data_IF_776263553202
#
_entry.id   IF_776263553202
#
_cell.length_a   1.000
_cell.length_b   1.000
_cell.length_c   1.000
_cell.angle_alpha   90.00
_cell.angle_beta   90.00
_cell.angle_gamma   90.00
#
_symmetry.space_group_name_H-M   'P 1'
#
loop_
_entity.id
_entity.type
_entity.pdbx_description
1 polymer ?
#
# COMPACT_ATOMS: atom_id res chain seq x y z
N UNK A 1 7.79 11.63 -20.83
CA UNK A 1 9.19 12.12 -21.37
C UNK A 1 10.29 11.95 -19.97
N UNK A 2 11.24 11.46 -20.62
CA UNK A 2 12.59 10.76 -19.92
C UNK A 2 12.80 12.02 -19.35
N UNK A 3 13.42 12.77 -18.43
CA UNK A 3 13.58 13.59 -17.94
C UNK A 3 15.14 13.20 -17.16
N UNK A 4 15.26 11.84 -17.22
CA UNK A 4 17.13 11.55 -17.46
C UNK A 4 17.86 11.56 -18.01
N UNK A 5 17.16 10.74 -19.67
CA UNK A 5 17.70 10.61 -20.53
C UNK A 5 18.03 12.63 -20.96
N UNK A 6 17.06 13.44 -20.35
CA UNK A 6 17.96 14.86 -20.65
C UNK A 6 18.59 15.42 -20.43
N UNK A 7 19.37 15.00 -19.25
CA UNK A 7 20.73 15.37 -18.55
C UNK A 7 20.19 15.78 -16.97
N UNK A 8 18.39 15.67 -17.10
CA UNK A 8 17.98 16.26 -15.46
C UNK A 8 18.47 15.03 -14.41
N UNK A 9 19.76 15.05 -13.85
CA UNK A 9 19.52 13.97 -12.90
C UNK A 9 19.30 14.50 -11.28
N UNK A 10 19.15 15.70 -11.42
CA UNK A 10 18.27 16.71 -9.99
C UNK A 10 17.46 16.61 -10.05
N UNK A 11 16.61 16.17 -8.43
CA UNK A 11 14.90 15.41 -8.08
C UNK A 11 14.49 17.08 -8.74
N UNK A 12 13.59 16.65 -9.10
CA UNK A 12 12.45 17.88 -9.33
C UNK A 12 11.83 18.67 -8.38
N UNK A 13 12.54 19.92 -8.03
CA UNK A 13 11.79 20.40 -7.15
C UNK A 13 10.21 20.39 -6.72
N UNK A 14 9.58 21.34 -5.84
CA UNK A 14 7.89 20.85 -5.58
C UNK A 14 7.46 22.24 -6.14
N UNK A 15 7.98 23.04 -7.05
CA UNK A 15 7.67 24.43 -8.23
C UNK A 15 7.79 23.25 -9.14
N UNK A 16 8.27 22.58 -9.60
CA UNK A 16 8.15 21.58 -11.18
C UNK A 16 6.76 21.72 -11.59
N UNK A 17 6.68 22.33 -13.11
CA UNK A 17 5.71 22.22 -13.89
C UNK A 17 6.03 21.90 -14.99
N UNK A 18 4.80 21.06 -15.57
CA UNK A 18 4.93 21.29 -17.53
C UNK A 18 4.35 22.15 -17.77
N UNK A 19 4.99 22.97 -18.64
CA UNK A 19 3.91 24.00 -19.30
C UNK A 19 2.68 23.13 -20.20
N UNK A 20 1.83 23.56 -19.84
CA UNK A 20 0.29 23.04 -20.11
C UNK A 20 -0.09 22.16 -19.14
N UNK A 21 0.13 21.66 -18.46
CA UNK A 21 -0.27 20.70 -17.61
C UNK A 21 -0.83 21.45 -15.96
N UNK A 22 -1.94 21.51 -15.81
CA UNK A 22 -2.00 21.76 -14.48
C UNK A 22 -1.78 20.40 -13.45
N UNK A 23 -1.36 19.45 -13.42
CA UNK A 23 -1.48 18.31 -12.64
C UNK A 23 -0.81 16.95 -13.79
N UNK A 24 0.14 16.73 -12.88
CA UNK A 24 0.81 15.57 -13.74
C UNK A 24 0.66 14.44 -12.69
N UNK A 25 0.45 12.91 -12.83
CA UNK A 25 0.34 11.72 -11.95
C UNK A 25 1.42 10.54 -12.66
N UNK A 26 2.40 10.26 -11.77
CA UNK A 26 2.64 8.78 -12.11
C UNK A 26 2.26 7.72 -12.04
N UNK A 27 1.51 6.88 -12.73
CA UNK A 27 0.99 6.07 -12.90
C UNK A 27 1.87 5.00 -13.16
N UNK A 28 1.78 4.20 -11.62
CA UNK A 28 2.56 2.81 -11.83
C UNK A 28 2.19 1.75 -12.74
N UNK A 29 2.70 1.22 -13.77
CA UNK A 29 2.05 -0.06 -13.82
C UNK A 29 3.13 -1.54 -13.87
N UNK A 30 2.76 -2.30 -13.32
CA UNK A 30 3.79 -3.22 -12.89
C UNK A 30 4.64 -3.72 -14.04
N UNK A 31 3.91 -3.73 -14.99
CA UNK A 31 4.34 -5.10 -16.37
C UNK A 31 4.38 -3.98 -17.60
N UNK A 32 4.77 -2.20 -17.11
CA UNK A 32 4.86 -1.83 -18.14
C UNK A 32 6.50 -1.24 -17.77
N UNK A 33 6.96 -1.46 -18.56
CA UNK A 33 8.72 -0.98 -18.42
C UNK A 33 8.59 0.64 -18.13
N UNK A 34 7.75 0.92 -19.65
CA UNK A 34 7.83 2.17 -20.02
C UNK A 34 7.33 3.34 -18.78
N UNK A 35 6.39 2.76 -18.04
CA UNK A 35 5.42 3.72 -16.72
C UNK A 35 6.83 4.23 -15.69
N UNK A 36 7.46 3.78 -15.57
CA UNK A 36 8.92 4.43 -14.82
C UNK A 36 9.55 5.86 -14.71
N UNK A 37 8.68 6.15 -16.03
CA UNK A 37 9.56 7.38 -17.16
C UNK A 37 10.07 8.58 -16.18
N UNK A 38 8.90 8.84 -15.23
CA UNK A 38 9.16 9.98 -14.48
C UNK A 38 10.34 10.33 -12.98
N UNK A 39 11.38 9.99 -13.22
CA UNK A 39 12.53 10.19 -12.44
C UNK A 39 13.10 11.34 -12.95
N UNK A 40 13.86 12.36 -11.38
CA UNK A 40 13.42 11.78 -9.98
C UNK A 40 12.10 12.36 -9.37
N UNK A 41 11.78 11.61 -8.50
CA UNK A 41 10.52 12.01 -7.45
C UNK A 41 10.86 13.18 -6.48
N UNK A 42 9.47 14.23 -7.31
CA UNK A 42 9.44 15.51 -6.19
C UNK A 42 9.52 15.08 -4.85
N UNK A 43 9.10 14.18 -3.97
CA UNK A 43 9.47 14.17 -2.77
C UNK A 43 9.37 12.44 -2.81
N UNK A 44 10.59 12.06 -1.42
CA UNK A 44 11.15 10.84 -1.11
C UNK A 44 10.00 10.14 -0.20
N UNK A 45 8.59 10.65 -0.39
CA UNK A 45 7.69 10.05 0.38
C UNK A 45 7.40 8.57 0.74
N UNK A 46 8.12 7.95 1.52
CA UNK A 46 7.89 6.48 1.57
C UNK A 46 6.82 5.72 1.84
N UNK A 47 5.84 5.79 0.70
CA UNK A 47 4.24 5.45 0.83
C UNK A 47 4.14 4.47 -0.38
N UNK A 48 3.11 3.52 0.45
CA UNK A 48 3.10 2.70 -0.54
C UNK A 48 2.82 2.50 -1.58
N UNK A 49 2.41 2.19 -2.66
CA UNK A 49 2.03 2.61 -4.47
C UNK A 49 0.02 2.05 -4.01
N UNK A 50 -0.76 3.46 -4.00
CA UNK A 50 -1.90 3.43 -4.12
C UNK A 50 -2.28 2.39 -5.05
N UNK A 51 -3.29 1.40 -4.81
CA UNK A 51 -3.74 0.42 -5.79
C UNK A 51 -4.71 0.93 -6.31
N UNK A 52 -5.07 1.67 -7.86
CA UNK A 52 -6.45 2.06 -8.42
C UNK A 52 -7.21 1.23 -8.84
N UNK A 53 -8.70 1.31 -8.38
CA UNK A 53 -10.07 0.67 -8.92
C UNK A 53 -9.90 0.57 -10.72
N UNK A 54 -10.13 -0.57 -10.72
CA UNK A 54 -11.03 -1.17 -11.89
C UNK A 54 -12.08 0.19 -12.71
N UNK A 55 -12.19 0.54 -13.74
CA UNK A 55 -13.46 1.32 -14.09
C UNK A 55 -14.56 0.70 -13.57
N UNK A 56 -14.86 -0.46 -13.56
CA UNK A 56 -16.26 -1.10 -12.83
C UNK A 56 -15.75 -0.90 -11.50
N UNK A 57 -15.17 0.03 -10.72
CA UNK A 57 -15.26 0.15 -8.95
C UNK A 57 -14.33 -1.00 -8.55
N UNK A 58 -13.95 -2.61 -9.41
CA UNK A 58 -13.35 -3.15 -8.75
C UNK A 58 -11.86 -3.25 -8.29
N UNK A 59 -11.56 -4.09 -7.30
CA UNK A 59 -10.14 -4.67 -7.52
C UNK A 59 -9.69 -5.65 -8.27
N UNK A 60 -8.40 -5.89 -9.01
CA UNK A 60 -8.08 -7.23 -9.81
C UNK A 60 -8.33 -8.38 -8.83
N UNK A 61 -8.37 -9.53 -9.28
CA UNK A 61 -8.87 -10.46 -8.44
C UNK A 61 -7.88 -10.54 -7.24
N UNK A 62 -6.52 -10.88 -7.79
CA UNK A 62 -5.33 -11.27 -6.73
C UNK A 62 -4.98 -10.49 -5.55
N UNK A 63 -5.56 -9.17 -5.70
CA UNK A 63 -5.39 -8.12 -4.66
C UNK A 63 -6.81 -8.06 -3.83
N UNK A 64 -7.95 -8.32 -4.62
CA UNK A 64 -8.55 -8.93 -3.36
C UNK A 64 -8.55 -10.22 -2.56
N UNK A 65 -8.18 -11.19 -3.35
CA UNK A 65 -7.49 -12.62 -2.65
C UNK A 65 -6.78 -11.94 -1.84
N UNK A 66 -5.45 -11.64 -1.67
CA UNK A 66 -4.50 -10.36 -0.75
C UNK A 66 -5.26 -10.10 -0.35
N UNK A 67 -5.98 -9.00 0.14
CA UNK A 67 -6.66 -8.26 1.34
C UNK A 67 -7.89 -9.47 2.21
N UNK A 68 -8.52 -10.29 1.31
CA UNK A 68 -9.29 -11.09 1.89
C UNK A 68 -8.63 -11.99 2.96
N UNK A 69 -7.38 -12.67 2.22
CA UNK A 69 -6.83 -13.53 3.58
C UNK A 69 -6.12 -13.04 4.44
N UNK A 70 -5.42 -11.27 3.95
CA UNK A 70 -5.21 -10.60 5.49
C UNK A 70 -5.96 -10.35 6.41
N UNK A 71 -7.18 -10.44 6.29
CA UNK A 71 -8.41 -9.74 6.85
C UNK A 71 -9.25 -11.62 7.61
N UNK A 72 -9.08 -12.53 7.37
CA UNK A 72 -9.28 -14.02 7.42
C UNK A 72 -7.54 -13.91 8.46
N UNK A 73 -6.65 -14.12 8.09
CA UNK A 73 -5.49 -14.28 9.39
C UNK A 73 -6.06 -13.38 10.42
N UNK A 74 -6.32 -11.75 10.05
CA UNK A 74 -6.21 -11.01 11.28
C UNK A 74 -7.81 -11.56 11.94
N UNK A 75 -8.87 -11.97 11.40
CA UNK A 75 -9.72 -12.86 12.60
C UNK A 75 -9.23 -13.81 13.32
N UNK A 76 -8.81 -14.88 12.72
CA UNK A 76 -8.09 -16.22 13.66
C UNK A 76 -7.33 -15.71 14.54
N UNK A 77 -6.19 -15.00 14.40
CA UNK A 77 -5.06 -14.23 15.63
C UNK A 77 -5.91 -13.73 16.59
N UNK A 78 -6.71 -13.00 16.10
CA UNK A 78 -7.77 -12.51 17.43
C UNK A 78 -8.79 -13.40 18.09
N UNK A 79 -9.48 -13.95 17.42
CA UNK A 79 -9.96 -15.31 17.83
C UNK A 79 -9.20 -16.26 18.90
N UNK A 80 -8.08 -16.51 18.27
CA UNK A 80 -6.99 -17.28 19.64
C UNK A 80 -6.94 -16.59 20.31
N UNK A 81 -6.56 -15.25 20.22
CA UNK A 81 -6.12 -14.76 21.82
C UNK A 81 -7.56 -14.55 22.69
N UNK A 82 -8.68 -14.00 22.20
CA UNK A 82 -9.73 -14.08 23.57
C UNK A 82 -9.94 -15.42 23.74
N UNK A 83 -9.47 -16.60 23.19
CA UNK A 83 -9.46 -18.22 23.80
C UNK A 83 -8.91 -18.09 25.05
N UNK A 84 -7.20 -17.49 24.71
CA UNK A 84 -6.26 -17.51 25.77
C UNK A 84 -6.82 -16.64 26.72
N UNK A 85 -7.12 -15.05 26.02
CA UNK A 85 -7.85 -14.75 27.57
C UNK A 85 -8.99 -15.25 28.24
N UNK A 86 -9.74 -15.80 27.60
CA UNK A 86 -11.19 -16.69 28.47
C UNK A 86 -10.69 -17.76 29.36
N UNK A 87 -9.74 -18.54 28.85
CA UNK A 87 -8.99 -19.50 29.28
C UNK A 87 -8.41 -18.98 30.93
N UNK A 88 -7.32 -17.80 30.68
CA UNK A 88 -6.69 -17.03 31.26
C UNK A 88 -7.69 -17.05 33.06
N UNK A 89 -8.99 -16.16 32.63
CA UNK A 89 -10.31 -15.64 33.12
C UNK A 89 -10.93 -16.69 33.61
N UNK A 90 -11.09 -17.71 33.33
CA UNK A 90 -11.79 -19.15 33.56
C UNK A 90 -10.70 -19.11 34.80
N UNK A 91 -9.35 -19.34 34.34
CA UNK A 91 -8.38 -20.02 35.25
C UNK A 91 -8.07 -19.39 36.71
N UNK A 92 -8.46 -17.77 36.67
CA UNK A 92 -8.12 -16.96 37.80
C UNK A 92 -9.78 -17.16 38.76
N UNK A 93 -10.79 -17.80 37.90
CA UNK A 93 -12.31 -17.54 38.65
C UNK A 93 -11.83 -19.17 39.40
N UNK A 94 -11.58 -19.89 38.98
CA UNK A 94 -11.09 -21.52 39.78
C UNK A 94 -10.03 -21.11 40.74
N UNK A 95 -9.47 -20.15 41.01
CA UNK A 95 -7.94 -20.28 41.78
C UNK A 95 -6.68 -20.79 41.40
N UNK A 96 -6.43 -21.64 40.54
CA UNK A 96 -5.52 -22.24 39.81
C UNK A 96 -4.16 -21.32 39.45
N UNK A 97 -4.28 -20.04 39.43
CA UNK A 97 -3.11 -19.28 38.87
C UNK A 97 -3.90 -18.10 39.55
N UNK A 98 -2.90 -17.12 40.53
CA UNK A 98 -2.84 -15.94 41.51
C UNK A 98 -2.12 -14.58 40.79
#
# INVERSE_FOLDING_TARGET
MFLMVRGQHRALGKNFKLSGAKRLFNVFHPFDPVAFRLEPLVSSANREPEILPTWQGGLRVHYQVKRWWHDVLGRVLRAKRRVEDALEDTLESIGLIA
#
